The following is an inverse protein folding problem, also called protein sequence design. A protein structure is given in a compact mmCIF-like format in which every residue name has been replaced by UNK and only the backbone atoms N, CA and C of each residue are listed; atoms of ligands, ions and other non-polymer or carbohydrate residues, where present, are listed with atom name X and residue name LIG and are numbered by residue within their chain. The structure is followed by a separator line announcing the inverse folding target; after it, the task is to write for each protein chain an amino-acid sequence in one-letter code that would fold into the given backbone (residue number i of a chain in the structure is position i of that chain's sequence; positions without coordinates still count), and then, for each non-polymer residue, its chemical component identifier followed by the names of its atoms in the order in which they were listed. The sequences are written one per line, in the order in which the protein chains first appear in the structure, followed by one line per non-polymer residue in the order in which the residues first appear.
data_IF_021744628772
#
_entry.id   IF_021744628772
#
_cell.length_a   1.000
_cell.length_b   1.000
_cell.length_c   1.000
_cell.angle_alpha   90.00
_cell.angle_beta   90.00
_cell.angle_gamma   90.00
#
_symmetry.space_group_name_H-M   'P 1'
#
loop_
_entity.id
_entity.type
_entity.pdbx_description
1 polymer ?
#
# COMPACT_ATOMS: atom_id res chain seq x y z
N UNK A 1 -13.67 0.05 9.30
CA UNK A 1 -12.50 -0.14 9.53
C UNK A 1 -11.07 -0.53 8.43
N UNK A 2 -10.59 0.28 8.44
CA UNK A 2 -9.82 -0.18 7.97
C UNK A 2 -9.22 -1.29 7.06
N UNK A 3 -9.54 -1.87 6.01
CA UNK A 3 -9.25 -3.24 5.45
C UNK A 3 -8.00 -3.48 4.99
N UNK A 4 -6.80 -4.30 5.09
CA UNK A 4 -6.11 -4.86 4.24
C UNK A 4 -6.23 -5.00 2.58
N UNK A 5 -5.59 -4.41 1.72
CA UNK A 5 -5.54 -4.87 0.56
C UNK A 5 -4.23 -5.80 0.34
N UNK A 6 -3.52 -5.06 0.68
CA UNK A 6 -2.48 -5.75 0.29
C UNK A 6 -0.92 -5.47 1.20
N UNK A 7 -0.10 -5.89 1.19
CA UNK A 7 1.53 -5.30 1.44
C UNK A 7 2.94 -5.76 0.29
N UNK A 8 3.65 -4.79 0.52
CA UNK A 8 4.67 -4.57 -0.81
C UNK A 8 5.84 -4.41 0.21
N UNK A 9 6.84 -5.84 0.00
CA UNK A 9 8.44 -5.89 0.67
C UNK A 9 9.02 -4.69 -0.13
N UNK A 10 9.88 -4.18 0.89
CA UNK A 10 10.75 -3.00 0.57
C UNK A 10 11.96 -2.79 1.55
N UNK A 11 12.98 -1.51 1.34
CA UNK A 11 13.85 -1.87 1.89
C UNK A 11 13.49 -0.04 2.91
N UNK A 12 14.18 -0.15 3.75
CA UNK A 12 14.61 1.43 4.10
C UNK A 12 15.44 1.66 3.54
N UNK A 13 16.12 3.27 4.28
CA UNK A 13 17.36 3.69 3.52
C UNK A 13 18.50 3.44 3.73
N UNK A 14 18.32 2.45 4.94
CA UNK A 14 19.42 1.82 5.64
C UNK A 14 19.79 -0.16 5.10
N UNK A 15 18.96 0.09 3.92
CA UNK A 15 18.77 -1.16 3.43
C UNK A 15 18.43 -2.51 3.69
N UNK A 16 17.88 -2.64 4.95
CA UNK A 16 17.05 -3.49 5.47
C UNK A 16 15.55 -3.48 5.26
N UNK A 17 15.54 -4.99 4.70
CA UNK A 17 14.08 -5.59 5.08
C UNK A 17 12.97 -4.87 5.73
N UNK A 18 11.82 -4.44 4.89
CA UNK A 18 10.50 -4.23 5.60
C UNK A 18 9.62 -4.16 4.53
N UNK A 19 8.43 -3.56 5.17
CA UNK A 19 7.03 -3.82 4.44
C UNK A 19 6.42 -2.23 4.69
N UNK A 20 5.71 -2.13 3.21
CA UNK A 20 4.78 -1.08 3.49
C UNK A 20 3.58 -1.54 3.05
N UNK A 21 2.23 -1.04 4.00
CA UNK A 21 0.88 -1.72 3.71
C UNK A 21 -0.21 -0.94 3.10
N UNK A 22 -1.08 -1.51 2.46
CA UNK A 22 -1.95 -0.68 1.74
C UNK A 22 -3.54 -1.26 1.90
N UNK A 23 -4.07 -0.32 2.34
CA UNK A 23 -5.21 -0.49 3.55
C UNK A 23 -6.55 0.39 2.76
N UNK A 24 -7.66 -0.27 2.71
CA UNK A 24 -8.71 0.50 1.96
C UNK A 24 -9.47 0.84 3.31
N UNK A 25 -10.20 1.99 3.57
CA UNK A 25 -11.06 2.56 4.33
C UNK A 25 -11.95 4.18 4.10
N UNK A 26 -13.27 3.61 4.41
CA UNK A 26 -14.21 4.58 3.71
C UNK A 26 -14.23 5.36 2.90
N UNK A 27 -13.92 4.72 1.57
CA UNK A 27 -13.42 4.98 0.04
C UNK A 27 -12.32 5.78 0.54
N UNK A 28 -10.96 5.66 1.07
CA UNK A 28 -9.93 6.09 0.81
C UNK A 28 -9.00 5.11 1.05
N UNK A 29 -7.99 5.56 0.05
CA UNK A 29 -6.96 4.71 -0.11
C UNK A 29 -5.60 4.73 1.04
N UNK A 30 -5.36 4.46 1.87
CA UNK A 30 -3.93 4.38 3.07
C UNK A 30 -3.26 3.59 2.70
N UNK A 31 -1.94 4.24 2.84
CA UNK A 31 -0.36 3.79 2.21
C UNK A 31 0.20 3.49 4.05
N UNK A 32 0.76 2.94 4.58
CA UNK A 32 1.09 2.84 5.73
C UNK A 32 2.78 2.27 5.41
N UNK A 33 3.46 3.04 5.09
CA UNK A 33 5.16 3.05 4.97
C UNK A 33 5.70 2.66 6.37
N UNK A 34 6.72 1.91 6.36
CA UNK A 34 7.12 0.94 7.49
C UNK A 34 7.85 2.17 8.50
N UNK A 35 7.88 1.85 9.82
CA UNK A 35 7.43 3.30 10.87
C UNK A 35 9.09 3.55 11.08
N UNK A 36 8.91 4.98 10.92
CA UNK A 36 9.90 5.90 11.23
C UNK A 36 10.70 6.10 10.13
N UNK A 37 10.41 5.60 9.29
CA UNK A 37 11.46 5.89 7.95
C UNK A 37 10.78 5.42 6.50
N UNK A 38 11.51 5.75 5.22
CA UNK A 38 10.84 5.91 4.09
C UNK A 38 10.84 4.67 3.27
N UNK A 39 10.24 3.73 2.55
CA UNK A 39 10.12 2.67 2.06
C UNK A 39 10.72 3.01 0.52
N UNK A 40 12.30 2.33 0.55
CA UNK A 40 12.65 2.79 -0.73
C UNK A 40 12.46 1.26 -1.49
N UNK A 41 11.70 1.76 -2.92
CA UNK A 41 11.39 0.49 -3.41
C UNK A 41 12.07 0.57 -4.68
N UNK A 42 12.28 -0.68 -5.16
CA UNK A 42 12.75 -1.17 -6.43
C UNK A 42 12.02 -0.83 -7.81
N UNK A 43 12.19 -0.48 -9.26
CA UNK A 43 11.31 -0.25 -10.06
C UNK A 43 10.28 -1.83 -10.22
N UNK A 44 10.70 -2.26 -9.78
CA UNK A 44 9.38 -3.95 -9.78
C UNK A 44 8.62 -3.68 -8.90
N UNK A 45 9.25 -3.36 -7.47
CA UNK A 45 8.06 -3.25 -6.23
C UNK A 45 7.31 -2.26 -6.60
N UNK A 46 7.77 -0.83 -7.33
CA UNK A 46 7.09 0.83 -7.26
C UNK A 46 5.65 0.15 -8.51
N UNK A 47 6.29 -0.75 -9.78
CA UNK A 47 5.26 -1.24 -10.40
C UNK A 47 4.17 -2.36 -9.36
N UNK A 48 4.33 -3.38 -8.51
CA UNK A 48 3.82 -3.79 -7.70
C UNK A 48 2.52 -3.20 -6.94
N UNK A 49 3.29 -1.84 -6.50
CA UNK A 49 2.31 -1.04 -5.55
C UNK A 49 1.33 -0.45 -6.72
N UNK A 50 1.63 0.30 -7.63
CA UNK A 50 0.80 0.72 -8.37
C UNK A 50 -0.85 -0.54 -9.11
N UNK A 51 0.12 -1.51 -9.27
CA UNK A 51 -1.07 -2.66 -9.39
C UNK A 51 -2.24 -2.34 -7.84
N UNK A 52 -1.60 -2.83 -6.51
CA UNK A 52 -2.11 -2.86 -5.91
C UNK A 52 -3.17 -1.59 -5.41
N UNK A 53 -2.75 -0.22 -5.92
CA UNK A 53 -3.19 1.26 -5.64
C UNK A 53 -4.38 1.09 -6.35
N UNK A 54 -4.42 0.65 -7.81
CA UNK A 54 -5.53 0.31 -8.95
C UNK A 54 -6.50 -0.97 -8.41
N UNK A 55 -6.07 -1.74 -7.84
CA UNK A 55 -7.23 -2.30 -7.39
C UNK A 55 -7.64 -1.52 -5.52
N UNK A 56 -6.96 -1.35 -5.01
CA UNK A 56 -7.58 -0.43 -4.00
C UNK A 56 -8.42 0.80 -4.09
N UNK A 57 -8.53 1.25 -5.00
CA UNK A 57 -9.23 2.02 -5.56
C UNK A 57 -10.75 1.77 -6.07
N UNK A 58 -10.34 0.56 -6.83
CA UNK A 58 -11.55 -0.17 -7.35
C UNK A 58 -12.68 -0.92 -5.97
N UNK A 59 -11.76 -1.70 -5.26
CA UNK A 59 -12.21 -1.80 -4.14
C UNK A 59 -13.00 -0.76 -3.02
N UNK A 60 -12.34 0.48 -3.26
CA UNK A 60 -13.04 1.83 -2.32
C UNK A 60 -14.45 1.90 -2.95
N UNK A 61 -14.32 2.12 -4.32
CA UNK A 61 -15.72 2.75 -5.09
C UNK A 61 -16.86 1.34 -5.16
N UNK A 62 -16.57 0.33 -4.57
CA UNK A 62 -17.57 -0.48 -4.67
C UNK A 62 -17.81 -0.56 -3.21
N UNK A 63 -17.31 -0.24 -2.11
CA UNK A 63 -18.30 0.16 -0.56
C UNK A 63 -18.84 1.69 -0.75
N UNK A 64 -18.96 2.11 -1.72
CA UNK A 64 -19.71 3.73 -1.79
C UNK A 64 -20.88 3.33 -2.05
N UNK A 65 -21.62 2.02 -2.68
CA UNK A 65 -22.60 1.78 -3.20
C UNK A 65 -23.74 0.89 -2.63
N UNK A 66 -23.09 0.82 -1.43
CA UNK A 66 -23.63 0.35 -0.05
C UNK A 66 -24.71 1.32 0.76
#
# INVERSE_FOLDING_TARGET
MAEPQGWIDCHDPFGRDRSMTVLVENDRVLLVAPPGESAVMSATQTRRLHRLLDQAAASSASSAEG
#
